data_IF_972523166162
#
_entry.id   IF_972523166162
#
_cell.length_a   1.000
_cell.length_b   1.000
_cell.length_c   1.000
_cell.angle_alpha   90.00
_cell.angle_beta   90.00
_cell.angle_gamma   90.00
#
_symmetry.space_group_name_H-M   'P 1'
#
loop_
_entity.id
_entity.type
_entity.pdbx_description
1 polymer ?
#
# COMPACT_ATOMS: atom_id res chain seq x y z
N UNK A 1 2.19 23.75 -6.46
CA UNK A 1 3.63 23.15 -6.72
C UNK A 1 3.39 21.50 -7.28
N UNK A 2 2.99 20.80 -7.95
CA UNK A 2 2.85 19.26 -8.09
C UNK A 2 3.93 18.39 -7.61
N UNK A 3 3.94 17.35 -7.30
CA UNK A 3 5.32 16.53 -7.41
C UNK A 3 5.92 16.02 -8.43
N UNK A 4 6.77 15.90 -9.04
CA UNK A 4 7.81 15.51 -10.30
C UNK A 4 6.93 14.08 -10.24
N UNK A 5 6.25 13.78 -11.62
CA UNK A 5 5.57 12.60 -11.53
C UNK A 5 6.77 11.47 -12.17
N UNK A 6 6.60 10.07 -11.45
CA UNK A 6 7.70 9.90 -11.04
C UNK A 6 7.89 8.64 -12.83
N UNK A 7 9.30 8.81 -13.30
CA UNK A 7 9.85 8.23 -14.42
C UNK A 7 9.67 6.71 -14.65
N UNK A 8 9.21 5.86 -15.45
CA UNK A 8 9.14 4.75 -16.07
C UNK A 8 10.63 4.01 -15.15
N UNK A 9 12.24 4.52 -15.56
CA UNK A 9 13.26 4.63 -14.78
C UNK A 9 13.39 4.88 -13.74
N UNK A 10 12.73 5.48 -13.05
CA UNK A 10 12.78 5.76 -11.52
C UNK A 10 11.84 4.27 -10.68
N UNK A 11 10.77 4.18 -11.10
CA UNK A 11 9.78 3.32 -10.77
C UNK A 11 10.33 1.44 -10.79
N UNK A 12 10.95 1.41 -12.10
CA UNK A 12 11.65 0.43 -11.85
C UNK A 12 12.90 0.04 -10.89
N UNK A 13 13.28 1.21 -10.71
CA UNK A 13 14.95 0.90 -9.63
C UNK A 13 14.13 0.70 -8.45
N UNK A 14 13.33 1.77 -7.88
CA UNK A 14 12.23 1.71 -6.57
C UNK A 14 11.90 0.11 -6.27
N UNK A 15 11.31 -0.38 -7.35
CA UNK A 15 10.47 -1.67 -7.29
C UNK A 15 11.42 -2.54 -7.22
N UNK A 16 12.54 -2.72 -7.58
CA UNK A 16 13.99 -3.22 -7.79
C UNK A 16 14.65 -3.79 -6.58
N UNK A 17 14.06 -2.54 -5.28
CA UNK A 17 14.50 -3.04 -3.85
C UNK A 17 12.85 -3.76 -3.15
N UNK A 18 11.97 -3.13 -3.75
CA UNK A 18 10.68 -4.01 -2.81
C UNK A 18 10.30 -5.26 -3.75
N UNK A 19 10.24 -5.80 -4.77
CA UNK A 19 10.51 -7.29 -5.64
C UNK A 19 11.99 -7.88 -5.37
N UNK A 20 12.54 -7.51 -4.69
CA UNK A 20 14.08 -8.10 -4.63
C UNK A 20 13.66 -9.92 -4.98
N UNK A 21 14.67 -10.38 -5.34
CA UNK A 21 14.97 -12.10 -5.77
C UNK A 21 13.54 -12.36 -6.98
N UNK A 22 12.77 -11.26 -7.18
CA UNK A 22 11.52 -12.06 -8.56
C UNK A 22 12.64 -12.21 -9.89
N UNK A 23 12.33 -13.02 -10.35
CA UNK A 23 12.69 -12.89 -11.76
C UNK A 23 12.63 -11.79 -12.80
N UNK A 24 13.07 -12.08 -13.99
CA UNK A 24 12.58 -10.63 -14.66
C UNK A 24 11.19 -10.10 -15.07
N UNK A 25 11.07 -9.16 -14.99
CA UNK A 25 9.82 -8.06 -15.20
C UNK A 25 10.13 -7.46 -16.16
N UNK A 26 8.84 -6.97 -17.03
CA UNK A 26 8.96 -5.69 -17.97
C UNK A 26 7.84 -4.82 -17.21
N UNK A 27 8.39 -3.18 -17.49
CA UNK A 27 6.86 -2.22 -17.27
C UNK A 27 7.36 -1.52 -18.54
N UNK A 28 6.09 -1.46 -18.61
CA UNK A 28 5.55 -0.64 -19.56
C UNK A 28 4.44 0.70 -19.50
N UNK A 29 5.10 1.97 -19.38
CA UNK A 29 4.15 3.19 -19.45
C UNK A 29 3.24 3.71 -19.93
N UNK A 30 1.82 3.46 -19.12
CA UNK A 30 0.71 3.86 -19.83
C UNK A 30 0.18 5.16 -20.01
N UNK A 31 0.48 6.15 -19.49
CA UNK A 31 0.59 7.58 -19.04
C UNK A 31 -0.37 8.00 -18.32
N UNK A 32 -0.42 9.22 -17.56
CA UNK A 32 -0.99 9.45 -16.33
C UNK A 32 -0.54 9.11 -15.20
N UNK A 33 0.85 8.18 -14.54
CA UNK A 33 1.19 8.02 -13.98
C UNK A 33 0.50 6.26 -13.49
N UNK A 34 0.14 5.54 -15.02
CA UNK A 34 -0.41 4.29 -15.04
C UNK A 34 0.76 3.53 -15.69
N UNK A 35 1.11 2.33 -15.20
CA UNK A 35 2.01 1.53 -15.57
C UNK A 35 1.67 -0.22 -15.79
N UNK A 36 2.10 -0.55 -16.78
CA UNK A 36 1.84 -2.30 -17.30
C UNK A 36 2.66 -2.93 -16.66
N UNK A 37 2.61 -4.17 -15.97
CA UNK A 37 3.36 -4.84 -15.30
C UNK A 37 3.61 -6.20 -16.14
N UNK A 38 4.52 -6.94 -16.64
CA UNK A 38 4.73 -8.15 -17.21
C UNK A 38 5.62 -9.10 -16.49
N UNK A 39 5.21 -10.01 -15.76
CA UNK A 39 5.87 -10.71 -14.88
C UNK A 39 6.38 -12.29 -15.48
N UNK A 40 7.49 -12.55 -15.56
CA UNK A 40 7.97 -14.13 -16.06
C UNK A 40 7.34 -15.23 -15.56
N UNK A 41 6.93 -15.32 -14.21
CA UNK A 41 6.98 -15.90 -12.90
C UNK A 41 5.26 -15.89 -12.72
N UNK A 42 3.87 -17.06 -12.47
CA UNK A 42 3.05 -16.68 -12.01
C UNK A 42 3.30 -16.27 -10.31
N UNK A 43 4.29 -17.06 -9.86
CA UNK A 43 4.86 -16.75 -8.41
C UNK A 43 4.91 -15.48 -7.82
N UNK A 44 5.48 -14.45 -8.50
CA UNK A 44 6.37 -13.33 -8.35
C UNK A 44 5.25 -12.17 -8.86
N UNK A 45 4.17 -12.31 -9.85
CA UNK A 45 2.57 -12.10 -9.89
C UNK A 45 1.64 -11.84 -8.50
N UNK A 46 2.01 -13.13 -8.08
CA UNK A 46 1.47 -13.77 -6.70
C UNK A 46 2.01 -12.93 -5.69
N UNK A 47 3.10 -13.06 -5.64
CA UNK A 47 3.56 -12.01 -4.24
C UNK A 47 3.57 -10.41 -4.42
N UNK A 48 4.16 -9.99 -5.75
CA UNK A 48 4.11 -8.38 -6.12
C UNK A 48 2.17 -7.82 -5.50
N UNK A 49 1.31 -9.03 -6.09
CA UNK A 49 0.07 -8.68 -5.52
C UNK A 49 -0.73 -8.82 -4.12
N UNK A 50 -0.16 -9.88 -3.23
CA UNK A 50 0.04 -9.97 -2.22
C UNK A 50 0.27 -8.56 -1.13
N UNK A 51 1.58 -7.59 -1.88
CA UNK A 51 2.47 -6.74 -1.27
C UNK A 51 0.93 -5.47 -1.36
N UNK A 52 0.15 -5.54 -2.45
CA UNK A 52 -0.56 -4.34 -2.67
C UNK A 52 -0.47 -3.11 -3.17
N UNK A 53 -0.40 -2.34 -1.98
CA UNK A 53 -0.04 -0.66 -2.47
C UNK A 53 1.34 -0.83 -1.75
N UNK A 54 2.57 -0.97 -2.54
CA UNK A 54 3.83 -0.34 -2.68
C UNK A 54 4.26 1.07 -1.88
N UNK A 55 5.06 1.38 -0.69
CA UNK A 55 5.11 2.68 -0.77
C UNK A 55 6.97 2.87 -1.35
N UNK A 56 6.53 4.07 -2.27
CA UNK A 56 8.05 4.69 -3.19
C UNK A 56 8.70 5.73 -1.98
N UNK A 57 8.34 6.52 -1.35
CA UNK A 57 8.72 7.18 -0.46
C UNK A 57 10.00 8.33 -1.69
N UNK A 58 9.38 9.38 -1.96
CA UNK A 58 8.03 10.06 -1.92
C UNK A 58 7.34 8.76 -3.19
N UNK A 59 6.02 9.08 -2.99
CA UNK A 59 4.48 8.36 -3.71
C UNK A 59 4.60 7.27 -2.77
N UNK A 60 3.49 6.26 -3.99
CA UNK A 60 2.72 5.43 -3.70
C UNK A 60 2.52 4.49 -5.03
N UNK A 61 2.60 3.48 -4.90
CA UNK A 61 2.25 2.65 -6.24
C UNK A 61 1.23 1.63 -5.58
N UNK A 62 -0.01 1.56 -6.07
CA UNK A 62 -1.22 0.93 -5.80
C UNK A 62 -1.16 -0.39 -7.65
N UNK A 63 -1.04 -1.25 -6.85
CA UNK A 63 -1.53 -2.77 -8.10
C UNK A 63 -2.66 -2.81 -8.17
N UNK A 64 -3.24 -2.98 -9.32
CA UNK A 64 -4.95 -3.21 -9.93
C UNK A 64 -4.51 -4.46 -10.78
N UNK A 65 -5.71 -5.27 -10.53
CA UNK A 65 -5.92 -6.60 -11.55
C UNK A 65 -5.80 -5.77 -13.25
N UNK A 66 -4.85 -6.63 -14.12
CA UNK A 66 -5.28 -5.98 -15.61
C UNK A 66 -6.68 -6.32 -16.45
N UNK A 67 -7.09 -5.05 -17.26
CA UNK A 67 -8.52 -4.87 -17.47
C UNK A 67 -8.04 -5.00 -18.95
N UNK A 68 -8.63 -5.66 -20.24
CA UNK A 68 -9.23 -5.47 -21.87
C UNK A 68 -9.35 -4.29 -21.61
N UNK A 69 -8.68 -3.09 -22.32
CA UNK A 69 -9.24 -2.15 -23.14
C UNK A 69 -8.78 -0.78 -22.10
N UNK A 70 -8.30 -1.16 -20.87
CA UNK A 70 -7.62 -0.25 -20.59
C UNK A 70 -6.98 1.72 -20.54
N UNK A 71 -8.14 2.18 -19.93
CA UNK A 71 -8.06 3.84 -20.38
C UNK A 71 -7.26 4.32 -19.05
N UNK A 72 -6.41 5.03 -19.11
CA UNK A 72 -6.33 5.88 -18.18
C UNK A 72 -6.80 7.35 -18.00
N UNK A 73 -7.92 7.68 -19.12
CA UNK A 73 -8.45 8.92 -18.73
C UNK A 73 -10.11 8.43 -17.78
N UNK A 74 -10.27 6.94 -18.48
CA UNK A 74 -11.67 7.09 -17.45
C UNK A 74 -10.96 6.82 -15.78
N UNK A 75 -9.99 6.53 -15.56
CA UNK A 75 -9.66 5.74 -14.12
C UNK A 75 -10.21 7.38 -13.16
N UNK A 76 -10.80 6.94 -11.98
CA UNK A 76 -11.04 8.01 -10.94
C UNK A 76 -10.39 7.92 -9.30
N UNK A 77 -9.81 8.84 -9.06
CA UNK A 77 -8.98 8.67 -7.68
C UNK A 77 -10.10 8.20 -6.66
N UNK A 78 -9.94 7.25 -6.42
CA UNK A 78 -10.93 6.55 -4.98
C UNK A 78 -10.40 6.69 -3.95
N UNK A 79 -9.13 6.48 -3.65
CA UNK A 79 -7.90 6.35 -2.14
C UNK A 79 -7.28 7.52 -1.86
N UNK A 80 -7.50 7.32 -0.43
CA UNK A 80 -6.70 8.33 0.31
C UNK A 80 -5.43 7.84 1.13
N UNK A 81 -4.55 8.41 1.65
CA UNK A 81 -3.40 7.95 2.88
C UNK A 81 -4.15 8.49 4.07
N UNK A 82 -4.41 7.71 4.95
CA UNK A 82 -4.94 8.35 6.18
C UNK A 82 -4.53 7.88 7.06
N UNK A 83 -3.89 8.36 8.35
CA UNK A 83 -3.62 7.79 9.96
C UNK A 83 -4.46 7.60 10.67
N UNK A 84 -5.07 6.42 11.01
CA UNK A 84 -5.87 5.47 11.50
C UNK A 84 -5.05 5.39 13.36
N UNK A 85 -5.70 5.76 14.11
CA UNK A 85 -5.77 5.65 15.78
C UNK A 85 -6.51 4.23 16.14
N UNK A 86 -6.03 3.63 16.53
CA UNK A 86 -6.72 1.84 17.19
C UNK A 86 -6.68 2.22 19.01
N UNK A 87 -7.39 2.74 19.35
CA UNK A 87 -7.37 3.16 20.67
C UNK A 87 -7.96 1.97 21.17
N UNK A 88 -7.58 1.38 22.80
CA UNK A 88 -8.22 0.83 23.78
C UNK A 88 -7.51 -0.84 23.52
N UNK A 89 -6.16 -0.86 22.49
CA UNK A 89 -5.77 -1.98 22.19
C UNK A 89 -4.40 -2.15 23.18
N UNK A 90 -4.63 -3.41 23.78
CA UNK A 90 -3.60 -3.37 24.67
C UNK A 90 -2.19 -3.43 24.48
N UNK A 91 -0.90 -2.97 25.18
CA UNK A 91 0.59 -3.12 24.83
C UNK A 91 1.37 -3.93 23.98
N UNK A 92 0.60 -5.48 24.18
CA UNK A 92 1.13 -6.83 24.16
C UNK A 92 0.67 -6.92 22.76
N UNK A 93 -0.02 -6.45 22.12
CA UNK A 93 -0.67 -6.69 20.70
C UNK A 93 -0.06 -5.38 20.22
N UNK A 94 0.96 -4.63 20.02
CA UNK A 94 1.38 -3.85 18.93
C UNK A 94 2.77 -4.34 18.79
N UNK A 95 2.83 -5.36 18.22
CA UNK A 95 3.53 -5.79 17.56
C UNK A 95 3.39 -5.50 15.50
N UNK A 96 4.77 -5.22 15.20
CA UNK A 96 3.79 -4.16 13.31
C UNK A 96 3.38 -5.38 12.64
N UNK A 97 3.41 -6.60 12.78
CA UNK A 97 2.75 -7.49 12.30
C UNK A 97 1.08 -7.53 12.54
N UNK A 98 0.90 -7.41 14.23
CA UNK A 98 -0.54 -7.19 14.37
C UNK A 98 -1.13 -6.39 14.10
N UNK A 99 -0.76 -5.04 14.08
CA UNK A 99 -1.16 -4.15 13.99
C UNK A 99 -1.41 -3.62 12.17
N UNK A 100 -0.69 -4.48 11.74
CA UNK A 100 -0.52 -3.97 10.12
C UNK A 100 -2.22 -5.07 9.61
N UNK A 101 -2.20 -6.26 10.84
CA UNK A 101 -2.97 -7.22 10.17
C UNK A 101 -4.81 -6.94 10.81
N UNK A 102 -4.87 -5.73 11.64
CA UNK A 102 -5.72 -5.18 11.96
C UNK A 102 -6.00 -4.37 11.33
N UNK A 103 -5.29 -3.44 10.81
CA UNK A 103 -5.25 -1.92 9.75
C UNK A 103 -5.74 -2.40 8.48
N UNK A 104 -5.60 -3.95 8.13
CA UNK A 104 -5.93 -4.49 6.89
C UNK A 104 -7.57 -4.78 6.62
N UNK A 105 -8.31 -4.71 8.06
CA UNK A 105 -9.87 -4.55 7.61
C UNK A 105 -9.77 -3.26 7.32
N UNK A 106 -9.47 -2.43 6.99
CA UNK A 106 -9.57 -0.86 6.88
C UNK A 106 -9.08 -0.28 5.56
N UNK A 107 -8.06 -0.76 5.34
CA UNK A 107 -7.76 -0.88 4.15
C UNK A 107 -5.38 -1.32 3.89
N UNK A 108 -5.17 -0.67 3.10
CA UNK A 108 -3.60 -2.02 2.96
C UNK A 108 -2.66 -0.77 4.21
N UNK A 109 -2.69 -1.18 4.42
CA UNK A 109 -1.47 -0.21 5.76
C UNK A 109 0.01 -0.36 5.40
N UNK A 110 0.64 0.85 5.94
CA UNK A 110 1.43 1.33 5.01
C UNK A 110 2.90 1.51 5.92
N UNK A 111 2.86 1.88 6.81
CA UNK A 111 4.08 2.13 7.80
C UNK A 111 3.02 2.94 9.30
N UNK A 112 3.67 2.40 10.40
CA UNK A 112 3.80 2.65 11.65
C UNK A 112 4.24 4.27 11.85
N UNK A 113 4.02 5.38 12.61
CA UNK A 113 4.29 6.17 13.36
C UNK A 113 5.67 5.83 14.39
N UNK A 114 6.66 6.58 14.70
CA UNK A 114 7.50 6.42 15.63
C UNK A 114 7.36 5.70 17.08
N UNK A 115 6.24 7.11 17.42
CA UNK A 115 5.80 6.63 18.92
C UNK A 115 5.21 5.22 18.87
N UNK A 116 4.00 4.72 17.83
CA UNK A 116 4.00 3.52 18.03
C UNK A 116 4.77 2.18 18.06
N UNK A 117 6.07 2.50 16.86
CA UNK A 117 7.16 2.00 16.95
C UNK A 117 7.97 1.13 17.84
N UNK A 118 7.62 2.54 18.74
CA UNK A 118 9.05 2.87 20.25
C UNK A 118 8.17 2.41 21.23
N UNK A 119 7.02 2.51 21.12
CA UNK A 119 6.12 2.14 22.57
C UNK A 119 6.33 3.30 23.34
N UNK A 120 6.78 4.76 22.66
CA UNK A 120 6.65 6.22 23.95
C UNK A 120 5.65 6.62 24.23
N UNK A 121 4.65 6.45 23.58
CA UNK A 121 3.18 6.77 23.89
C UNK A 121 2.20 5.78 23.77
N UNK A 122 0.95 5.41 24.52
CA UNK A 122 0.56 4.61 24.92
C UNK A 122 -0.78 4.56 24.69
N UNK A 123 -1.30 5.86 24.35
CA UNK A 123 -2.91 6.11 24.37
C UNK A 123 -3.57 5.29 23.01
N UNK A 124 -3.05 4.91 21.97
CA UNK A 124 -3.32 4.53 20.70
C UNK A 124 -2.10 4.04 19.98
N UNK A 125 -2.07 3.19 19.48
CA UNK A 125 -1.48 2.74 18.25
C UNK A 125 -1.78 3.66 16.89
N UNK A 126 -0.95 4.06 16.06
CA UNK A 126 -1.24 5.17 15.28
C UNK A 126 -0.73 3.89 13.75
N UNK A 127 -1.39 3.88 12.64
CA UNK A 127 -0.64 3.51 11.31
C UNK A 127 -1.48 4.19 9.94
N UNK A 128 -0.50 3.93 9.53
CA UNK A 128 -0.30 5.05 7.77
C UNK A 128 -1.41 3.73 6.89
N UNK A 129 -2.35 3.92 6.64
CA UNK A 129 -2.90 3.53 5.62
C UNK A 129 -3.89 4.06 4.17
N UNK A 130 -3.06 3.21 3.35
CA UNK A 130 -4.34 3.65 1.88
C UNK A 130 -5.61 2.88 1.91
N UNK A 131 -6.60 4.15 1.81
CA UNK A 131 -8.05 3.48 2.08
C UNK A 131 -8.79 3.88 0.80
N UNK A 132 -9.69 2.89 0.46
CA UNK A 132 -10.42 3.37 -0.63
C UNK A 132 -11.75 3.66 -0.48
N UNK A 133 -11.87 4.96 -0.60
CA UNK A 133 -13.05 5.41 -0.16
C UNK A 133 -14.68 5.35 -1.40
N UNK A 134 -14.24 4.67 -2.31
CA UNK A 134 -15.21 4.06 -3.01
C UNK A 134 -16.24 3.48 -2.01
N UNK A 135 -15.72 2.28 -1.35
CA UNK A 135 -15.98 1.14 -0.36
C UNK A 135 -16.92 1.77 1.01
N UNK A 136 -17.25 1.69 1.47
CA UNK A 136 -17.78 1.96 3.27
C UNK A 136 -16.39 1.97 4.07
N UNK A 137 -16.71 3.13 4.51
CA UNK A 137 -15.04 3.06 5.41
C UNK A 137 -15.69 2.64 6.93
N UNK A 138 -15.34 1.84 7.58
CA UNK A 138 -15.43 1.48 8.96
C UNK A 138 -15.09 2.41 10.29
N UNK A 139 -15.52 2.58 11.35
CA UNK A 139 -15.47 2.95 12.49
C UNK A 139 -15.35 2.75 13.56
N UNK A 140 -14.97 1.39 13.24
CA UNK A 140 -15.29 -0.09 14.65
C UNK A 140 -14.40 -1.20 13.66
N UNK A 141 -13.70 -1.89 14.32
CA UNK A 141 -13.14 -3.39 13.60
C UNK A 141 -13.33 -4.40 15.58
N UNK A 142 -13.97 -5.30 14.93
CA UNK A 142 -13.79 -6.21 15.83
C UNK A 142 -12.25 -7.15 15.80
N UNK A 143 -11.58 -7.17 16.63
CA UNK A 143 -10.70 -8.00 16.95
C UNK A 143 -10.79 -9.16 17.83
N UNK A 144 -10.86 -10.69 16.78
CA UNK A 144 -11.02 -11.67 17.82
C UNK A 144 -9.49 -12.19 18.50
N UNK A 145 -9.67 -12.87 19.59
CA UNK A 145 -8.77 -13.37 20.04
C UNK A 145 -8.09 -14.75 20.14
#
# INVERSE_FOLDING_TARGET
>A
KGDKPVTAKELTLKLGSIWQGFAPWKLVPLGKGFFEFSFSLAEDKRKAWSLGTCNLKPGLLRLSKWEPDFNPHTQRQTHVQSWIRIYELPQEYWRPRTLFEIAGGVGTPLMLDEATKNRSFGHYARVLVDIDLSKRVFEAILVER
#
